data_IF_832520526649
#
_entry.id   IF_832520526649
#
_cell.length_a   1.000
_cell.length_b   1.000
_cell.length_c   1.000
_cell.angle_alpha   90.00
_cell.angle_beta   90.00
_cell.angle_gamma   90.00
#
_symmetry.space_group_name_H-M   'P 1'
#
loop_
_entity.id
_entity.type
_entity.pdbx_description
1 polymer ?
#
# COMPACT_ATOMS: atom_id res chain seq x y z
N UNK A 1 -6.15 7.84 -3.97
CA UNK A 1 -5.57 8.55 -2.90
C UNK A 1 -7.07 8.88 -2.41
N UNK A 2 -6.58 8.58 -0.84
CA UNK A 2 -7.56 8.54 0.05
C UNK A 2 -8.75 9.75 -0.01
N UNK A 3 -8.19 10.63 0.61
CA UNK A 3 -9.00 11.76 0.20
C UNK A 3 -10.35 11.96 -0.99
N UNK A 4 -9.42 11.69 -1.95
CA UNK A 4 -10.42 11.55 -3.02
C UNK A 4 -11.79 10.79 -3.51
N UNK A 5 -11.13 9.59 -2.65
CA UNK A 5 -12.12 8.13 -2.99
C UNK A 5 -13.19 8.43 -1.81
N UNK A 6 -12.61 8.43 -0.46
CA UNK A 6 -13.67 9.09 0.35
C UNK A 6 -14.47 10.12 -0.07
N UNK A 7 -14.34 11.01 -0.54
CA UNK A 7 -15.35 12.14 -1.25
C UNK A 7 -16.09 12.03 -2.49
N UNK A 8 -15.51 10.91 -3.08
CA UNK A 8 -16.70 9.88 -4.05
C UNK A 8 -17.47 9.16 -3.44
N UNK A 9 -17.46 8.31 -2.16
CA UNK A 9 -18.41 7.92 -1.26
C UNK A 9 -19.09 8.39 -0.77
N UNK A 10 -18.38 9.23 0.21
CA UNK A 10 -19.55 10.40 0.96
C UNK A 10 -20.80 11.17 -0.36
N UNK A 11 -20.86 11.15 -1.55
CA UNK A 11 -20.98 12.05 -2.78
C UNK A 11 -21.84 11.24 -3.18
N UNK A 12 -21.49 9.71 -3.49
CA UNK A 12 -22.27 8.76 -4.13
C UNK A 12 -24.14 8.09 -3.01
N UNK A 13 -22.96 8.55 -1.59
CA UNK A 13 -23.92 8.10 -0.20
C UNK A 13 -24.88 8.87 0.36
N UNK A 14 -24.82 10.51 -0.47
CA UNK A 14 -25.69 11.31 -0.37
C UNK A 14 -26.94 11.53 -1.64
N UNK A 15 -26.40 10.59 -2.49
CA UNK A 15 -27.97 10.48 -3.50
C UNK A 15 -27.99 9.04 -3.50
N UNK A 16 -28.23 8.18 -2.21
CA UNK A 16 -29.09 7.27 -2.37
C UNK A 16 -28.38 6.04 -2.15
N UNK A 17 -27.19 6.44 -2.54
CA UNK A 17 -25.71 4.75 -2.29
C UNK A 17 -25.88 4.36 -0.77
N UNK A 18 -25.33 3.40 -0.84
CA UNK A 18 -25.38 2.80 0.64
C UNK A 18 -24.01 2.02 0.25
N UNK A 19 -22.91 2.66 0.68
CA UNK A 19 -21.46 1.98 0.03
C UNK A 19 -20.76 2.30 1.26
N UNK A 20 -19.84 1.32 1.56
CA UNK A 20 -18.78 1.64 3.00
C UNK A 20 -17.43 2.04 2.05
N UNK A 21 -16.85 2.85 2.87
CA UNK A 21 -15.48 2.88 2.29
C UNK A 21 -14.00 2.09 3.55
N UNK A 22 -13.98 0.70 2.82
CA UNK A 22 -12.84 0.06 2.85
C UNK A 22 -11.92 -0.13 2.33
N UNK A 23 -10.89 0.99 1.84
CA UNK A 23 -9.74 0.84 0.72
C UNK A 23 -8.59 0.25 1.70
N UNK A 24 -7.57 -0.43 0.53
CA UNK A 24 -6.35 -0.96 1.32
C UNK A 24 -5.95 0.94 1.59
N UNK A 25 -5.32 1.45 2.91
CA UNK A 25 -4.47 2.65 3.18
C UNK A 25 -3.52 2.86 2.15
N UNK A 26 -3.04 4.16 1.47
CA UNK A 26 -2.29 4.11 0.71
C UNK A 26 -1.05 5.41 0.63
N UNK A 27 0.02 5.19 0.48
CA UNK A 27 0.71 6.77 0.18
C UNK A 27 1.86 6.40 -0.54
N UNK A 28 2.94 7.04 -1.55
CA UNK A 28 3.67 7.56 -1.67
C UNK A 28 4.64 8.86 -1.23
N UNK A 29 5.98 8.61 -1.51
CA UNK A 29 6.76 9.76 -1.70
C UNK A 29 7.87 9.15 -2.27
N UNK A 30 8.21 10.63 -2.58
CA UNK A 30 9.39 10.99 -3.90
C UNK A 30 10.61 11.51 -2.74
N UNK A 31 11.35 10.76 -3.02
CA UNK A 31 12.63 11.49 -2.23
C UNK A 31 13.98 11.46 -2.67
N UNK A 32 14.14 12.55 -3.28
CA UNK A 32 14.79 13.30 -4.67
C UNK A 32 14.74 12.27 -5.86
N UNK A 33 15.52 11.35 -6.04
CA UNK A 33 15.01 10.86 -7.22
C UNK A 33 14.20 9.24 -7.27
N UNK A 34 14.66 8.87 -6.15
CA UNK A 34 13.68 7.51 -5.73
C UNK A 34 11.98 7.75 -5.56
N UNK A 35 11.40 6.58 -5.59
CA UNK A 35 10.05 6.55 -5.29
C UNK A 35 9.83 5.49 -4.82
N UNK A 36 9.21 6.02 -3.55
CA UNK A 36 8.61 5.00 -2.14
C UNK A 36 7.26 4.94 -2.34
N UNK A 37 6.61 3.38 -2.62
CA UNK A 37 5.25 3.76 -2.73
C UNK A 37 5.06 2.30 -1.37
N UNK A 38 3.71 2.58 -1.03
CA UNK A 38 3.03 1.70 0.10
C UNK A 38 1.77 1.56 0.13
N UNK A 39 1.47 0.71 0.49
CA UNK A 39 -0.44 -0.03 0.70
C UNK A 39 -0.32 -0.92 1.78
N UNK A 40 -1.06 -0.39 2.27
CA UNK A 40 -1.79 -0.84 3.87
C UNK A 40 -1.12 -0.20 5.02
N UNK A 41 -0.81 -0.63 6.55
CA UNK A 41 -0.71 -0.25 7.13
C UNK A 41 0.91 -1.09 8.25
N UNK A 42 1.73 -0.20 7.97
CA UNK A 42 3.16 -0.13 8.67
C UNK A 42 2.74 -0.38 10.29
N UNK A 43 2.53 -1.27 11.11
CA UNK A 43 2.78 -1.68 12.35
C UNK A 43 4.14 -1.63 13.10
N UNK A 44 4.38 -0.94 14.23
CA UNK A 44 5.39 -1.28 14.99
C UNK A 44 5.96 -2.65 15.14
N UNK A 45 4.99 -3.82 14.90
CA UNK A 45 5.40 -5.13 14.97
C UNK A 45 5.80 -5.66 13.79
N UNK A 46 5.47 -5.06 12.51
CA UNK A 46 5.78 -5.78 11.26
C UNK A 46 6.99 -5.39 10.86
N UNK A 47 7.24 -6.77 10.52
CA UNK A 47 8.63 -6.88 9.93
C UNK A 47 8.99 -7.02 8.02
N UNK A 48 9.70 -6.37 7.39
CA UNK A 48 9.79 -6.17 5.78
C UNK A 48 10.58 -7.30 5.58
N UNK A 49 9.79 -8.21 5.05
CA UNK A 49 10.54 -9.52 4.19
C UNK A 49 10.49 -8.94 2.34
N UNK A 50 11.45 -8.86 2.13
CA UNK A 50 11.80 -8.79 0.42
C UNK A 50 11.27 -9.56 -0.08
N UNK A 51 10.30 -9.37 -0.89
CA UNK A 51 10.26 -10.60 -2.72
C UNK A 51 10.64 -10.33 -3.82
N UNK A 52 10.99 -9.29 -3.68
CA UNK A 52 12.12 -9.27 -5.16
C UNK A 52 13.24 -8.16 -4.60
N UNK A 53 14.55 -8.22 -5.59
CA UNK A 53 15.45 -7.43 -5.05
C UNK A 53 15.73 -7.73 -3.83
N UNK A 54 17.22 -6.73 -3.82
CA UNK A 54 17.82 -6.62 -2.23
C UNK A 54 17.58 -5.08 -2.13
N UNK A 55 18.34 -4.61 -0.69
CA UNK A 55 18.21 -3.28 0.08
C UNK A 55 19.51 -2.37 -0.58
N UNK A 56 20.67 -3.11 -1.42
CA UNK A 56 21.46 -2.61 -2.54
C UNK A 56 20.77 -2.41 -3.87
N UNK A 57 19.86 -2.69 -4.11
CA UNK A 57 19.19 -2.64 -5.87
C UNK A 57 18.63 -1.33 -5.93
N UNK A 58 18.53 -0.53 -6.97
CA UNK A 58 18.10 0.73 -7.38
C UNK A 58 16.26 0.71 -7.15
N UNK A 59 16.09 -0.84 -7.12
CA UNK A 59 14.49 -1.26 -7.15
C UNK A 59 13.90 -2.43 -6.60
N UNK A 60 13.47 -2.40 -5.16
CA UNK A 60 13.41 -3.57 -4.47
C UNK A 60 11.67 -3.51 -4.24
N UNK A 61 11.19 -4.80 -3.73
CA UNK A 61 9.67 -4.23 -3.03
C UNK A 61 9.65 -5.69 -2.46
N UNK A 62 8.56 -5.61 -0.73
CA UNK A 62 8.45 -6.17 -0.06
C UNK A 62 7.22 -6.10 0.59
N UNK A 63 6.74 -7.14 1.54
CA UNK A 63 5.70 -7.66 2.16
C UNK A 63 5.91 -6.96 3.72
N UNK A 64 5.71 -6.38 4.40
CA UNK A 64 5.23 -6.00 5.81
C UNK A 64 4.59 -7.09 6.42
N UNK A 65 5.24 -8.19 7.41
CA UNK A 65 4.53 -9.27 8.09
C UNK A 65 4.62 -8.80 9.50
N UNK A 66 2.98 -9.22 10.10
CA UNK A 66 3.14 -8.86 11.49
C UNK A 66 2.36 -10.47 11.78
N UNK A 67 3.14 -11.36 13.05
CA UNK A 67 2.48 -12.56 13.38
C UNK A 67 1.87 -13.44 11.70
N UNK A 68 3.07 -13.36 11.20
CA UNK A 68 2.64 -13.69 9.95
C UNK A 68 1.76 -13.74 8.86
N UNK A 69 0.69 -12.52 9.32
CA UNK A 69 -0.54 -12.31 8.71
C UNK A 69 0.37 -10.38 7.38
N UNK A 70 0.36 -10.42 6.14
CA UNK A 70 0.66 -9.33 5.41
C UNK A 70 -0.36 -8.14 6.34
N UNK A 71 0.60 -7.43 6.47
CA UNK A 71 -0.34 -5.35 6.81
C UNK A 71 0.13 -4.95 5.29
N UNK A 72 0.74 -4.68 5.01
CA UNK A 72 1.39 -3.71 4.60
C UNK A 72 2.18 -4.22 3.18
N UNK A 73 2.35 -3.45 2.06
CA UNK A 73 3.42 -3.55 1.13
C UNK A 73 4.24 -2.63 0.79
N UNK A 74 5.60 -2.85 -0.16
CA UNK A 74 6.53 -1.64 -0.15
C UNK A 74 7.12 -1.74 -1.27
N UNK A 75 7.50 -0.68 -2.19
CA UNK A 75 8.25 -1.02 -3.34
C UNK A 75 8.90 0.51 -3.23
N UNK A 76 10.21 0.36 -3.34
CA UNK A 76 11.17 1.17 -3.91
C UNK A 76 11.64 1.49 -5.45
N UNK A 77 10.86 2.57 -5.96
CA UNK A 77 11.34 2.80 -7.05
C UNK A 77 10.81 1.41 -8.34
N UNK A 78 9.58 1.08 -7.84
CA UNK A 78 9.06 -0.11 -8.79
C UNK A 78 7.72 -0.06 -8.13
N UNK A 79 6.89 0.90 -8.25
CA UNK A 79 5.27 1.04 -7.85
C UNK A 79 4.73 -0.01 -8.68
N UNK A 80 4.92 -0.72 -9.64
CA UNK A 80 4.52 -1.64 -10.51
C UNK A 80 4.40 -2.75 -9.55
N UNK A 81 5.29 -3.47 -8.28
CA UNK A 81 5.74 -4.14 -7.80
C UNK A 81 4.64 -4.08 -6.83
N UNK A 82 4.67 -2.90 -6.30
CA UNK A 82 4.01 -2.57 -4.71
C UNK A 82 2.20 -2.99 -5.32
N UNK A 83 1.95 -2.27 -6.91
CA UNK A 83 0.28 -3.11 -7.12
C UNK A 83 0.76 -4.24 -7.19
N UNK A 84 1.24 -5.49 -7.19
CA UNK A 84 0.85 -6.92 -7.54
C UNK A 84 1.31 -7.44 -6.40
N UNK A 85 2.01 -7.13 -5.63
CA UNK A 85 2.06 -7.37 -3.86
C UNK A 85 0.94 -6.77 -3.02
N UNK A 86 0.00 -5.70 -3.23
CA UNK A 86 -1.12 -5.43 -2.40
C UNK A 86 -2.01 -6.38 -2.48
N UNK A 87 -2.24 -7.17 -3.39
CA UNK A 87 -3.20 -8.38 -3.58
C UNK A 87 -3.12 -9.26 -2.48
N UNK A 88 -2.25 -9.23 -1.77
CA UNK A 88 -1.56 -10.55 -0.51
C UNK A 88 -2.03 -9.48 0.83
N UNK A 89 -2.75 -7.98 0.53
CA UNK A 89 -3.23 -7.40 2.04
C UNK A 89 -4.95 -7.60 1.40
N UNK A 90 -5.34 -8.47 0.24
CA UNK A 90 -7.22 -8.59 0.40
C UNK A 90 -7.14 -9.88 0.74
N UNK A 91 -5.99 -10.69 1.45
CA UNK A 91 -6.70 -11.78 1.71
C UNK A 91 -6.75 -12.34 2.92
#
# INVERSE_FOLDING_TARGET
>A
MNAGEQARVVARNILGAEQDFTPIPFFWSDQGSNKLVVHGHVTAGAELELEAGAFTDDAFAGVYREEGRAVAVLSWNSPRRATRLRRDLLT
#
